data_IF_705088910464
#
_entry.id   IF_705088910464
#
_cell.length_a   1.000
_cell.length_b   1.000
_cell.length_c   1.000
_cell.angle_alpha   90.00
_cell.angle_beta   90.00
_cell.angle_gamma   90.00
#
_symmetry.space_group_name_H-M   'P 1'
#
loop_
_entity.id
_entity.type
_entity.pdbx_description
1 polymer ?
#
# COMPACT_ATOMS: atom_id res chain seq x y z
N UNK A 1 63.55 2.84 7.11
CA UNK A 1 62.69 2.79 8.30
C UNK A 1 61.61 3.95 8.56
N UNK A 2 60.63 3.06 8.39
CA UNK A 2 58.86 4.10 8.62
C UNK A 2 58.82 5.13 9.24
N UNK A 3 58.23 5.99 9.39
CA UNK A 3 57.97 6.90 10.58
C UNK A 3 56.59 7.04 9.44
N UNK A 4 55.16 7.08 9.99
CA UNK A 4 54.00 6.89 9.79
C UNK A 4 53.64 8.02 10.42
N UNK A 5 53.00 9.15 9.75
CA UNK A 5 52.18 9.95 10.93
C UNK A 5 50.64 9.99 10.78
N UNK A 6 49.83 9.41 11.48
CA UNK A 6 48.48 9.37 12.02
C UNK A 6 48.14 10.45 11.91
N UNK A 7 47.15 11.35 11.35
CA UNK A 7 46.40 12.25 11.69
C UNK A 7 44.99 11.63 12.38
N UNK A 8 44.16 11.89 13.72
CA UNK A 8 43.42 11.40 14.29
C UNK A 8 42.48 13.30 13.57
N UNK A 9 41.20 12.23 13.12
CA UNK A 9 39.93 12.82 13.41
C UNK A 9 38.70 13.03 14.25
N UNK A 10 38.22 14.30 15.12
CA UNK A 10 38.18 14.39 16.14
C UNK A 10 36.40 14.72 15.80
N UNK A 11 35.91 13.50 16.22
CA UNK A 11 34.25 13.44 15.78
C UNK A 11 33.23 14.39 17.16
N UNK A 12 32.99 14.87 16.25
CA UNK A 12 32.12 15.82 17.32
C UNK A 12 30.21 15.25 17.29
N UNK A 13 30.00 15.22 18.50
CA UNK A 13 28.80 14.47 19.18
C UNK A 13 27.76 15.53 18.78
N UNK A 14 26.45 15.75 18.05
CA UNK A 14 25.47 16.28 17.82
C UNK A 14 24.16 15.93 18.84
N UNK A 15 24.02 16.49 19.96
CA UNK A 15 22.94 15.51 21.27
C UNK A 15 21.79 15.77 20.53
N UNK A 16 21.10 14.79 20.90
CA UNK A 16 19.77 14.47 20.54
C UNK A 16 18.58 15.18 21.45
N UNK A 17 17.54 15.64 20.98
CA UNK A 17 16.56 16.55 21.98
C UNK A 17 15.24 16.00 22.01
N UNK A 18 14.91 15.08 22.69
CA UNK A 18 13.65 14.78 23.01
C UNK A 18 12.38 16.03 23.21
N UNK A 19 11.42 15.44 22.81
CA UNK A 19 10.17 16.35 22.84
C UNK A 19 9.07 15.37 23.29
N UNK A 20 8.43 15.97 24.69
CA UNK A 20 7.47 14.92 24.65
C UNK A 20 6.35 15.46 24.66
N UNK A 21 5.67 14.77 23.93
CA UNK A 21 3.95 14.69 23.50
C UNK A 21 2.44 14.46 24.13
N UNK A 22 1.99 15.64 25.07
CA UNK A 22 0.94 14.94 25.76
C UNK A 22 0.18 14.82 25.71
N UNK A 23 -0.94 13.93 25.12
CA UNK A 23 -2.29 13.84 24.95
C UNK A 23 -3.36 14.59 25.75
N UNK A 24 -4.37 15.24 25.61
CA UNK A 24 -5.31 15.60 25.90
C UNK A 24 -6.93 15.15 25.76
N UNK A 25 -7.20 14.24 26.87
CA UNK A 25 -8.70 13.77 26.29
C UNK A 25 -10.01 14.47 26.91
N UNK A 26 -10.79 15.57 25.78
CA UNK A 26 -11.83 15.46 26.17
C UNK A 26 -13.11 14.77 25.67
N UNK A 27 -14.14 14.37 26.80
CA UNK A 27 -15.01 13.89 26.56
C UNK A 27 -16.87 14.91 26.46
N UNK A 28 -17.23 15.21 26.26
CA UNK A 28 -18.86 15.04 26.35
C UNK A 28 -19.72 15.38 24.72
N UNK A 29 -20.73 15.15 24.76
CA UNK A 29 -21.88 14.91 25.50
C UNK A 29 -22.74 13.83 24.87
N UNK A 30 -23.50 13.78 26.26
CA UNK A 30 -25.02 12.86 25.60
C UNK A 30 -25.98 14.08 25.52
N UNK A 31 -26.87 14.05 24.65
CA UNK A 31 -28.38 14.45 24.56
C UNK A 31 -29.48 14.41 24.07
N UNK A 32 -30.76 13.55 24.61
CA UNK A 32 -32.49 13.46 23.95
C UNK A 32 -32.71 13.07 22.89
N UNK A 33 -33.45 11.39 22.34
CA UNK A 33 -34.82 11.82 22.63
C UNK A 33 -35.62 12.67 21.48
N UNK A 34 -36.25 11.70 20.59
CA UNK A 34 -37.51 11.17 21.38
C UNK A 34 -38.22 10.36 20.87
N UNK A 35 -39.32 8.91 21.29
CA UNK A 35 -40.24 8.44 20.52
C UNK A 35 -41.63 8.70 20.48
N UNK A 36 -42.39 8.18 19.31
CA UNK A 36 -43.65 7.23 20.00
C UNK A 36 -44.30 6.76 18.92
N UNK A 37 -44.76 5.96 18.77
CA UNK A 37 -46.07 4.98 18.45
C UNK A 37 -46.24 4.04 17.01
N UNK A 38 -46.52 2.87 17.55
CA UNK A 38 -47.03 1.90 17.46
C UNK A 38 -48.48 2.42 16.36
N UNK A 39 -49.28 1.62 15.56
CA UNK A 39 -50.05 1.24 15.04
C UNK A 39 -50.33 0.06 14.42
N UNK A 40 -50.75 -1.11 15.28
CA UNK A 40 -51.24 -2.77 15.07
C UNK A 40 -52.05 -2.94 13.07
N UNK A 41 -51.09 -3.78 13.03
CA UNK A 41 -52.11 -5.10 12.96
C UNK A 41 -53.32 -5.57 12.27
N UNK A 42 -53.48 -6.27 11.25
CA UNK A 42 -54.95 -6.91 10.89
C UNK A 42 -54.28 -7.99 9.98
N UNK A 43 -53.70 -9.35 10.23
CA UNK A 43 -53.79 -10.68 9.47
C UNK A 43 -54.87 -11.58 9.78
N UNK A 44 -55.17 -11.94 8.33
CA UNK A 44 -56.66 -12.62 8.13
C UNK A 44 -56.38 -13.68 7.10
N UNK A 45 -56.42 -14.99 7.68
CA UNK A 45 -55.65 -16.23 6.99
C UNK A 45 -56.97 -17.22 6.41
N UNK A 46 -56.04 -18.26 4.99
CA UNK A 46 -57.02 -19.51 4.77
C UNK A 46 -57.79 -19.21 3.58
N UNK A 47 -56.74 -19.54 2.44
CA UNK A 47 -57.58 -21.36 2.43
C UNK A 47 -56.62 -21.76 0.42
N UNK A 48 -55.86 -23.22 0.47
CA UNK A 48 -55.91 -23.45 -0.39
C UNK A 48 -57.28 -23.88 -1.61
N UNK A 49 -56.49 -23.94 -2.78
CA UNK A 49 -57.14 -25.39 -3.72
C UNK A 49 -56.68 -25.06 -4.74
N UNK A 50 -55.75 -26.42 -5.45
CA UNK A 50 -55.22 -26.26 -7.01
C UNK A 50 -56.06 -26.36 -7.52
N UNK A 51 -56.02 -26.01 -9.17
CA UNK A 51 -56.33 -26.60 -10.47
C UNK A 51 -54.50 -26.51 -11.23
N UNK A 52 -54.74 -27.26 -12.09
CA UNK A 52 -53.69 -28.25 -13.07
C UNK A 52 -54.12 -27.40 -14.47
N UNK A 53 -53.49 -27.19 -15.29
CA UNK A 53 -54.00 -26.98 -16.47
C UNK A 53 -51.47 -26.93 -17.06
N UNK A 54 -51.69 -27.70 -17.81
CA UNK A 54 -50.54 -27.92 -18.87
C UNK A 54 -50.41 -26.73 -20.65
N UNK A 55 -49.71 -26.57 -20.93
CA UNK A 55 -49.44 -26.00 -22.18
C UNK A 55 -48.22 -24.84 -22.20
N UNK A 56 -47.26 -25.15 -22.39
CA UNK A 56 -46.40 -24.41 -23.99
C UNK A 56 -46.77 -23.03 -24.75
N UNK A 57 -45.59 -22.08 -24.27
CA UNK A 57 -45.07 -20.72 -25.73
C UNK A 57 -45.92 -19.78 -25.02
N UNK A 58 -44.83 -18.66 -24.70
CA UNK A 58 -44.53 -17.80 -25.48
C UNK A 58 -43.91 -16.80 -24.51
N UNK A 59 -42.98 -15.77 -24.78
CA UNK A 59 -42.14 -14.89 -24.84
C UNK A 59 -42.22 -13.32 -23.39
N UNK A 60 -40.80 -12.84 -23.11
CA UNK A 60 -40.77 -11.61 -22.69
C UNK A 60 -41.69 -11.09 -22.03
N UNK A 61 -41.67 -10.84 -20.66
CA UNK A 61 -41.22 -8.78 -20.42
C UNK A 61 -40.15 -9.21 -18.84
N UNK A 62 -39.23 -8.63 -18.72
CA UNK A 62 -39.28 -7.70 -17.91
C UNK A 62 -39.27 -7.77 -16.35
N UNK A 63 -38.21 -7.78 -15.74
CA UNK A 63 -38.20 -8.04 -14.06
C UNK A 63 -36.97 -7.03 -13.54
N UNK A 64 -37.11 -5.84 -13.69
CA UNK A 64 -35.95 -4.65 -12.89
C UNK A 64 -35.43 -5.79 -11.36
N UNK A 65 -34.21 -6.21 -11.26
CA UNK A 65 -33.73 -6.26 -9.91
C UNK A 65 -32.69 -5.41 -10.12
N UNK A 66 -32.50 -4.68 -9.19
CA UNK A 66 -31.08 -4.01 -8.66
C UNK A 66 -30.97 -4.97 -7.46
N UNK A 67 -29.81 -5.41 -7.54
CA UNK A 67 -28.95 -6.06 -6.67
C UNK A 67 -27.64 -5.48 -7.03
N UNK A 68 -27.02 -4.58 -6.12
CA UNK A 68 -25.57 -3.89 -5.98
C UNK A 68 -24.64 -4.96 -5.33
N UNK A 69 -24.07 -5.21 -5.56
CA UNK A 69 -22.56 -6.14 -5.61
C UNK A 69 -21.35 -6.57 -6.35
N UNK A 70 -21.01 -6.17 -7.34
CA UNK A 70 -20.06 -6.60 -8.40
C UNK A 70 -18.76 -7.77 -7.35
N UNK A 71 -19.20 -8.95 -7.38
CA UNK A 71 -18.06 -9.72 -7.28
C UNK A 71 -17.08 -9.73 -7.93
N UNK A 72 -16.00 -8.84 -8.03
CA UNK A 72 -14.56 -8.88 -9.08
C UNK A 72 -14.09 -10.29 -9.04
N UNK A 73 -14.44 -10.98 -10.17
CA UNK A 73 -14.39 -12.50 -10.34
C UNK A 73 -13.05 -11.81 -11.38
N UNK A 74 -11.73 -12.35 -10.18
CA UNK A 74 -10.60 -12.64 -10.82
C UNK A 74 -10.47 -13.35 -12.18
N UNK A 75 -10.20 -13.01 -12.72
CA UNK A 75 -9.68 -13.89 -13.74
C UNK A 75 -8.84 -14.83 -13.93
N UNK A 76 -7.98 -15.20 -13.26
CA UNK A 76 -6.86 -16.17 -12.55
C UNK A 76 -7.43 -17.13 -11.18
N UNK A 77 -7.25 -18.22 -12.18
CA UNK A 77 -8.14 -19.29 -10.46
C UNK A 77 -7.21 -18.60 -9.41
N UNK A 78 -7.97 -18.67 -8.69
CA UNK A 78 -6.94 -18.38 -7.19
C UNK A 78 -6.59 -17.57 -6.69
N UNK A 79 -6.74 -15.94 -7.51
CA UNK A 79 -6.09 -14.71 -7.00
C UNK A 79 -7.58 -14.06 -6.69
N UNK A 80 -7.71 -13.03 -5.99
CA UNK A 80 -9.12 -12.32 -5.35
C UNK A 80 -8.71 -11.31 -6.07
N UNK A 81 -7.40 -10.48 -6.87
CA UNK A 81 -7.32 -9.71 -7.76
C UNK A 81 -7.30 -9.66 -9.37
N UNK A 82 -8.00 -9.30 -10.10
CA UNK A 82 -8.05 -9.27 -11.60
C UNK A 82 -6.08 -8.97 -11.76
N UNK A 83 -5.36 -9.27 -11.93
CA UNK A 83 -3.53 -9.54 -12.18
C UNK A 83 -3.61 -9.62 -13.33
N UNK A 84 -4.66 -9.68 -14.66
CA UNK A 84 -4.26 -9.20 -16.34
C UNK A 84 -4.62 -7.69 -16.63
N UNK A 85 -2.77 -7.75 -16.92
CA UNK A 85 -3.11 -6.61 -17.48
C UNK A 85 -2.37 -5.38 -16.35
N UNK A 86 -1.95 -5.75 -15.18
CA UNK A 86 -1.35 -4.27 -14.47
C UNK A 86 -0.68 -4.01 -14.91
N UNK A 87 0.31 -4.76 -15.67
CA UNK A 87 1.65 -4.15 -15.85
C UNK A 87 1.41 -4.09 -17.69
N UNK A 88 1.83 -3.22 -18.61
CA UNK A 88 1.95 -3.07 -19.46
C UNK A 88 2.63 -3.17 -20.30
N UNK A 89 3.59 -3.65 -21.93
CA UNK A 89 4.77 -3.60 -22.29
C UNK A 89 5.75 -2.70 -21.78
N UNK A 90 4.72 -1.43 -21.80
CA UNK A 90 5.52 0.20 -21.85
C UNK A 90 5.89 -0.13 -19.99
N UNK A 91 5.29 -0.06 -19.05
CA UNK A 91 5.50 -0.06 -18.03
C UNK A 91 6.89 -1.35 -17.76
N UNK A 92 6.87 -2.38 -18.12
CA UNK A 92 8.23 -3.22 -18.31
C UNK A 92 9.14 -2.99 -18.37
N UNK A 93 9.29 -1.92 -19.57
CA UNK A 93 10.41 -1.83 -20.22
C UNK A 93 11.29 -1.05 -18.94
N UNK A 94 12.57 -0.97 -18.70
CA UNK A 94 13.30 -0.67 -17.36
C UNK A 94 14.19 0.33 -18.70
N UNK A 95 14.28 0.62 -19.74
CA UNK A 95 15.19 1.64 -20.81
C UNK A 95 14.76 2.75 -21.50
N UNK A 96 14.76 4.03 -21.42
CA UNK A 96 13.77 4.87 -22.45
C UNK A 96 14.73 4.65 -23.70
N UNK A 97 13.81 4.91 -24.97
CA UNK A 97 14.17 5.34 -25.99
C UNK A 97 14.45 6.50 -26.15
N UNK A 98 15.77 6.49 -26.09
CA UNK A 98 16.32 8.62 -26.21
C UNK A 98 16.24 9.38 -27.65
N UNK A 99 15.59 8.27 -28.71
CA UNK A 99 15.39 8.72 -30.04
C UNK A 99 14.38 9.88 -30.07
N UNK A 100 14.97 11.22 -30.01
CA UNK A 100 13.83 12.31 -30.16
C UNK A 100 13.83 12.98 -29.02
N UNK A 101 14.87 12.48 -27.66
CA UNK A 101 14.30 12.89 -26.52
C UNK A 101 14.89 14.78 -25.80
N UNK A 102 14.55 14.50 -25.73
CA UNK A 102 14.89 16.34 -25.04
C UNK A 102 16.19 16.33 -24.04
N UNK A 103 16.51 16.58 -23.92
CA UNK A 103 17.83 16.71 -22.50
C UNK A 103 17.80 18.61 -22.22
N UNK A 104 17.32 18.05 -21.02
CA UNK A 104 17.26 19.20 -19.76
C UNK A 104 18.42 19.53 -18.52
N UNK A 105 19.45 20.09 -18.89
CA UNK A 105 20.09 20.61 -17.24
C UNK A 105 19.39 21.42 -16.11
N UNK A 106 18.91 20.65 -15.48
CA UNK A 106 18.35 21.85 -14.31
C UNK A 106 19.73 22.74 -14.02
N UNK A 107 18.79 23.68 -13.26
CA UNK A 107 19.61 25.51 -12.70
C UNK A 107 18.95 25.11 -11.20
N UNK A 108 19.50 25.76 -10.09
CA UNK A 108 18.76 26.16 -8.65
C UNK A 108 18.23 27.17 -9.23
N UNK A 109 16.96 27.24 -8.46
CA UNK A 109 16.12 28.22 -8.54
C UNK A 109 15.15 28.58 -9.75
N UNK A 110 15.47 27.47 -10.38
CA UNK A 110 14.59 27.49 -12.07
C UNK A 110 13.48 26.37 -12.11
N UNK A 111 12.82 26.67 -11.47
CA UNK A 111 11.79 25.72 -12.27
C UNK A 111 11.40 24.92 -13.53
N UNK A 112 11.08 23.41 -14.04
CA UNK A 112 10.93 23.29 -15.96
C UNK A 112 9.47 22.76 -15.17
N UNK A 113 8.76 23.35 -16.52
CA UNK A 113 8.06 22.48 -17.21
C UNK A 113 7.86 22.44 -18.09
N UNK A 114 7.60 20.80 -18.40
CA UNK A 114 7.04 19.51 -19.33
C UNK A 114 5.93 19.75 -20.01
N UNK A 115 5.48 20.49 -20.93
CA UNK A 115 4.00 20.89 -21.44
C UNK A 115 3.53 19.98 -22.51
N UNK A 116 3.99 19.10 -23.20
CA UNK A 116 3.75 17.85 -24.14
C UNK A 116 4.34 16.81 -23.31
N UNK A 117 3.77 15.60 -24.96
CA UNK A 117 4.21 14.18 -24.27
C UNK A 117 5.66 14.30 -24.96
N UNK A 118 6.33 13.38 -24.72
CA UNK A 118 7.86 13.18 -25.01
C UNK A 118 8.50 12.51 -23.75
N UNK A 119 9.70 12.13 -24.08
CA UNK A 119 10.66 11.68 -23.04
C UNK A 119 11.66 12.76 -23.35
N UNK A 120 12.48 12.81 -21.62
CA UNK A 120 12.93 14.15 -20.88
C UNK A 120 13.98 13.73 -20.53
N UNK A 121 14.95 14.09 -20.69
CA UNK A 121 16.59 13.55 -20.28
C UNK A 121 16.84 14.12 -19.13
N UNK A 122 16.86 14.25 -17.89
CA UNK A 122 17.17 15.02 -16.95
C UNK A 122 18.10 15.35 -16.50
N UNK A 123 19.11 16.16 -15.77
CA UNK A 123 20.75 15.96 -15.05
C UNK A 123 21.03 17.45 -14.49
N UNK A 124 21.47 17.06 -13.34
CA UNK A 124 22.17 18.46 -12.71
C UNK A 124 22.07 18.17 -11.07
N UNK A 125 23.01 18.77 -10.22
CA UNK A 125 23.31 19.12 -8.73
C UNK A 125 21.94 20.22 -8.55
N UNK A 126 20.77 20.10 -8.17
CA UNK A 126 20.26 22.05 -8.24
C UNK A 126 19.38 21.72 -6.71
N UNK A 127 19.45 22.92 -6.17
CA UNK A 127 18.46 23.24 -5.29
C UNK A 127 17.33 24.22 -5.59
N UNK A 128 16.11 23.95 -4.61
CA UNK A 128 14.98 24.98 -5.12
C UNK A 128 14.85 25.32 -6.83
N UNK A 129 14.33 23.92 -6.91
CA UNK A 129 14.13 23.65 -8.57
C UNK A 129 12.63 22.63 -8.39
N UNK A 130 11.59 22.78 -9.10
CA UNK A 130 10.29 21.89 -9.44
C UNK A 130 10.75 20.79 -10.88
N UNK A 131 10.46 20.45 -11.32
CA UNK A 131 10.16 19.50 -12.09
C UNK A 131 8.62 19.43 -12.52
N UNK A 132 7.59 20.46 -13.37
CA UNK A 132 6.47 20.00 -13.48
C UNK A 132 5.89 19.55 -14.69
N UNK A 133 5.01 18.38 -14.42
CA UNK A 133 4.55 17.63 -15.79
C UNK A 133 3.01 18.26 -15.82
N UNK A 134 2.67 19.14 -17.31
CA UNK A 134 1.58 19.71 -17.60
C UNK A 134 1.57 19.92 -18.48
N UNK A 135 1.45 18.43 -19.13
CA UNK A 135 1.22 18.38 -20.72
C UNK A 135 -0.24 18.06 -21.41
N UNK A 136 -1.34 17.80 -20.29
CA UNK A 136 -2.64 17.76 -20.47
C UNK A 136 -2.88 16.21 -20.50
N UNK A 137 -3.95 16.22 -20.11
CA UNK A 137 -4.62 14.82 -19.09
C UNK A 137 -4.55 13.64 -20.17
N UNK A 138 -4.59 13.22 -21.36
CA UNK A 138 -3.88 12.37 -22.59
C UNK A 138 -2.51 11.94 -23.20
N UNK A 139 -1.70 13.28 -22.20
CA UNK A 139 -0.10 13.00 -22.45
C UNK A 139 0.37 11.94 -21.59
N UNK A 140 1.27 10.85 -22.65
CA UNK A 140 2.14 10.15 -21.86
C UNK A 140 3.80 10.67 -21.50
N UNK A 141 4.42 11.24 -20.44
CA UNK A 141 5.60 11.70 -20.58
C UNK A 141 5.83 10.72 -20.03
N UNK A 142 7.59 10.47 -20.33
CA UNK A 142 8.96 9.65 -19.73
C UNK A 142 9.97 10.85 -18.96
N UNK A 143 10.28 10.76 -17.70
CA UNK A 143 11.04 11.17 -17.32
C UNK A 143 12.16 10.71 -16.94
N UNK A 144 13.59 10.77 -17.50
CA UNK A 144 14.82 9.96 -17.15
C UNK A 144 15.60 10.97 -16.44
N UNK A 145 16.10 9.64 -15.09
CA UNK A 145 16.63 10.33 -14.58
C UNK A 145 18.39 9.88 -14.68
N UNK A 146 19.14 10.84 -15.22
CA UNK A 146 20.77 10.46 -15.25
C UNK A 146 21.42 11.29 -14.31
N UNK A 147 21.69 11.05 -13.53
CA UNK A 147 22.40 11.20 -12.65
C UNK A 147 22.08 12.85 -12.06
N UNK A 148 20.50 12.69 -11.78
CA UNK A 148 20.23 14.06 -11.03
C UNK A 148 20.11 13.85 -9.23
N UNK A 149 19.96 15.22 -8.69
CA UNK A 149 20.62 15.83 -7.63
C UNK A 149 19.27 16.72 -7.45
N UNK A 150 18.41 16.78 -6.91
CA UNK A 150 17.29 18.08 -6.56
C UNK A 150 17.27 17.94 -4.53
N UNK A 151 17.07 19.29 -4.32
CA UNK A 151 17.10 19.76 -2.84
C UNK A 151 15.97 20.53 -2.74
N UNK A 152 14.93 20.22 -2.79
CA UNK A 152 14.23 22.05 -2.36
C UNK A 152 13.94 21.93 -0.51
N UNK A 153 13.16 22.75 -0.30
CA UNK A 153 12.75 23.28 0.91
C UNK A 153 10.97 23.08 1.24
N UNK A 154 10.15 23.64 0.08
CA UNK A 154 9.09 23.65 0.16
C UNK A 154 8.09 23.06 -1.12
N UNK A 155 8.83 22.45 -1.76
CA UNK A 155 8.03 21.75 -2.90
C UNK A 155 8.76 20.56 -3.53
N UNK A 156 7.76 20.05 -4.30
CA UNK A 156 8.17 18.81 -4.65
C UNK A 156 9.15 18.93 -5.83
N UNK A 157 10.53 17.78 -5.65
CA UNK A 157 11.13 17.53 -6.77
C UNK A 157 10.47 17.40 -8.45
N UNK A 158 9.77 16.05 -7.97
CA UNK A 158 8.90 16.58 -9.23
C UNK A 158 7.62 16.37 -8.79
N UNK A 159 6.29 17.23 -9.84
CA UNK A 159 5.29 17.57 -9.32
C UNK A 159 4.75 17.23 -10.98
N UNK A 160 3.71 16.40 -11.15
CA UNK A 160 2.59 15.35 -12.02
C UNK A 160 1.61 15.88 -11.88
N UNK A 161 1.16 17.29 -12.84
CA UNK A 161 0.52 17.90 -12.43
C UNK A 161 -1.13 17.62 -13.34
N UNK A 162 -0.34 17.58 -14.62
CA UNK A 162 -1.62 16.84 -15.72
C UNK A 162 -1.06 15.96 -16.51
N UNK A 163 -1.37 15.15 -16.89
CA UNK A 163 -0.83 14.02 -17.65
C UNK A 163 -1.82 12.59 -17.77
N UNK A 164 -1.45 11.76 -18.63
CA UNK A 164 -2.74 10.31 -18.87
C UNK A 164 -1.49 9.76 -18.04
N UNK A 165 -0.45 9.81 -18.12
CA UNK A 165 0.58 9.09 -17.16
C UNK A 165 2.23 9.47 -17.29
N UNK A 166 2.87 9.48 -16.17
CA UNK A 166 4.32 9.79 -16.19
C UNK A 166 5.11 8.72 -15.44
N UNK A 167 5.78 8.34 -16.59
CA UNK A 167 7.18 7.15 -15.88
C UNK A 167 8.54 7.99 -15.47
N UNK A 168 8.81 7.70 -14.76
CA UNK A 168 10.06 8.77 -13.97
C UNK A 168 11.09 7.00 -13.68
N UNK A 169 12.07 7.33 -14.86
CA UNK A 169 12.77 5.79 -15.47
C UNK A 169 13.92 6.46 -14.99
N UNK A 170 14.92 5.21 -14.09
CA UNK A 170 16.62 5.44 -14.10
C UNK A 170 17.09 5.01 -15.03
N UNK A 171 18.16 5.82 -15.35
CA UNK A 171 19.35 5.08 -15.80
C UNK A 171 20.04 4.54 -14.65
N UNK A 172 21.40 3.75 -15.57
CA UNK A 172 22.07 3.05 -14.51
C UNK A 172 22.95 3.79 -13.59
N UNK A 173 22.42 4.82 -13.31
CA UNK A 173 23.08 6.60 -12.60
C UNK A 173 22.21 6.39 -10.98
N UNK A 174 23.14 6.81 -9.72
CA UNK A 174 22.71 7.21 -8.81
C UNK A 174 21.89 8.45 -8.91
N UNK A 175 20.85 8.33 -8.45
CA UNK A 175 19.85 9.85 -7.96
C UNK A 175 19.50 10.08 -6.81
N UNK A 176 18.99 11.59 -6.74
CA UNK A 176 18.70 11.79 -5.09
C UNK A 176 17.76 12.93 -5.19
N UNK A 177 16.34 13.08 -4.77
CA UNK A 177 15.82 13.66 -4.39
C UNK A 177 15.06 14.33 -3.07
N UNK A 178 15.68 15.07 -2.08
CA UNK A 178 14.89 15.48 -0.99
C UNK A 178 13.94 16.75 -1.02
N UNK A 179 13.40 17.33 -0.02
CA UNK A 179 12.30 17.71 0.83
C UNK A 179 12.57 18.49 2.41
N UNK A 180 13.51 19.05 2.54
CA UNK A 180 13.96 19.01 3.93
C UNK A 180 13.04 19.87 4.92
N UNK A 181 11.96 20.11 4.02
CA UNK A 181 10.77 21.12 4.82
C UNK A 181 9.31 20.61 4.47
N UNK A 182 8.34 22.20 4.82
CA UNK A 182 7.26 21.34 4.71
C UNK A 182 6.66 21.64 2.90
N UNK A 183 5.33 21.01 2.31
CA UNK A 183 5.20 21.40 1.09
C UNK A 183 4.78 22.70 1.25
N UNK A 184 4.43 23.52 0.10
CA UNK A 184 3.20 24.66 0.05
C UNK A 184 2.34 23.77 -1.09
N UNK A 185 0.74 24.40 -0.93
CA UNK A 185 0.08 23.61 -2.28
C UNK A 185 -0.28 24.61 -3.32
N UNK A 186 -0.35 23.39 -4.63
CA UNK A 186 -0.65 24.19 -5.68
C UNK A 186 -2.13 24.37 -5.61
N UNK A 187 -2.91 25.38 -5.20
CA UNK A 187 -4.32 26.02 -5.22
C UNK A 187 -4.84 24.75 -4.13
N UNK A 188 -6.15 24.29 -4.68
CA UNK A 188 -6.85 23.26 -3.73
C UNK A 188 -6.14 21.34 -3.44
N UNK A 189 -4.54 21.83 -4.37
CA UNK A 189 -4.22 20.28 -4.57
C UNK A 189 -2.69 20.42 -3.13
N UNK A 190 -2.96 19.62 -1.96
CA UNK A 190 -2.01 19.44 -0.88
C UNK A 190 -0.64 18.53 -1.67
N UNK A 191 -0.08 19.46 -2.11
CA UNK A 191 1.34 18.85 -2.15
C UNK A 191 1.78 17.97 -0.99
N UNK A 192 2.19 16.50 -0.75
CA UNK A 192 2.86 16.27 -0.03
C UNK A 192 4.02 15.12 0.43
N UNK A 193 4.56 15.08 -0.94
CA UNK A 193 5.59 14.29 -1.31
C UNK A 193 6.82 14.46 -2.04
N UNK A 194 7.70 14.09 -2.31
CA UNK A 194 9.03 14.76 -2.65
C UNK A 194 8.72 14.36 -4.54
N UNK A 195 8.31 12.84 -4.56
CA UNK A 195 7.67 13.00 -6.11
C UNK A 195 6.38 13.06 -5.88
N UNK A 196 5.51 13.67 -6.14
CA UNK A 196 4.06 13.60 -6.44
C UNK A 196 2.98 13.81 -7.65
N UNK A 197 2.43 12.94 -8.07
CA UNK A 197 2.00 12.74 -9.15
C UNK A 197 0.09 12.84 -8.91
N UNK A 198 -0.68 13.55 -10.23
CA UNK A 198 -2.16 13.54 -9.75
C UNK A 198 -2.21 12.54 -11.03
N UNK A 199 -1.75 12.01 -11.66
CA UNK A 199 -1.53 10.93 -13.04
C UNK A 199 -1.22 9.67 -12.36
N UNK A 200 -1.30 8.51 -13.76
CA UNK A 200 -0.95 7.22 -12.85
C UNK A 200 1.01 7.25 -12.60
N UNK A 201 1.56 6.83 -12.03
CA UNK A 201 2.87 7.08 -12.05
C UNK A 201 3.36 5.73 -12.09
N UNK A 202 4.52 5.93 -12.70
CA UNK A 202 5.67 4.43 -12.97
C UNK A 202 6.98 4.97 -12.87
N UNK A 203 7.27 4.10 -11.79
CA UNK A 203 8.90 3.88 -11.84
C UNK A 203 9.43 2.75 -12.19
N UNK A 204 10.17 2.98 -13.00
CA UNK A 204 11.29 2.38 -13.16
C UNK A 204 12.46 2.59 -13.77
N UNK A 205 13.37 1.65 -14.21
CA UNK A 205 15.06 1.56 -14.60
C UNK A 205 16.22 1.00 -13.89
N UNK A 206 17.02 0.99 -14.23
CA UNK A 206 18.28 0.00 -14.17
C UNK A 206 19.09 0.55 -12.56
N UNK A 207 19.12 2.19 -12.32
CA UNK A 207 19.85 2.60 -11.14
C UNK A 207 19.14 2.75 -9.83
N UNK A 208 19.57 3.71 -9.31
CA UNK A 208 19.10 3.79 -7.77
C UNK A 208 18.29 5.54 -7.79
N UNK A 209 17.41 5.44 -7.13
CA UNK A 209 16.78 7.00 -6.58
C UNK A 209 16.64 7.00 -5.39
N UNK A 210 17.70 7.76 -4.43
CA UNK A 210 17.37 7.91 -3.32
C UNK A 210 16.24 9.22 -2.51
N UNK A 211 15.67 9.07 -2.06
CA UNK A 211 14.41 9.89 -1.54
C UNK A 211 13.95 10.33 -0.12
N UNK A 212 14.36 11.87 0.14
CA UNK A 212 14.06 11.83 1.40
C UNK A 212 13.18 13.22 2.01
N UNK A 213 12.02 12.68 2.27
CA UNK A 213 11.01 13.70 3.13
C UNK A 213 11.67 13.60 4.30
N UNK A 214 11.96 15.15 4.59
CA UNK A 214 11.90 15.67 6.53
C UNK A 214 10.53 15.73 6.79
N UNK A 215 9.31 15.94 5.85
CA UNK A 215 8.05 16.34 6.20
C UNK A 215 7.31 15.40 5.55
N UNK A 216 6.17 15.20 5.56
CA UNK A 216 5.52 14.23 4.56
C UNK A 216 6.02 13.21 3.76
N UNK A 217 5.65 12.76 3.02
CA UNK A 217 5.39 11.02 1.61
C UNK A 217 6.73 11.36 0.95
N UNK A 218 7.20 9.89 0.70
CA UNK A 218 8.29 10.27 -0.23
C UNK A 218 7.82 9.89 -1.35
N UNK A 219 7.49 9.21 -1.75
CA UNK A 219 6.28 9.30 -3.30
C UNK A 219 5.20 9.03 -3.25
N UNK A 220 4.26 10.08 -3.80
CA UNK A 220 2.80 10.09 -3.83
C UNK A 220 2.35 10.07 -5.58
N UNK A 221 1.17 9.12 -5.52
CA UNK A 221 0.11 9.01 -6.47
C UNK A 221 -1.72 9.56 -6.28
N UNK A 222 -2.01 10.67 -6.89
CA UNK A 222 -3.60 10.54 -6.43
C UNK A 222 -4.27 9.59 -7.45
N UNK A 223 -3.62 8.69 -8.13
CA UNK A 223 -4.10 7.39 -9.16
C UNK A 223 -3.40 6.11 -8.52
N UNK A 224 -3.12 5.62 -9.80
CA UNK A 224 -2.41 4.31 -9.85
C UNK A 224 -1.15 4.54 -9.59
N UNK A 225 -0.29 3.97 -8.95
CA UNK A 225 1.80 3.81 -9.02
C UNK A 225 2.08 2.60 -9.04
N UNK A 226 2.80 2.10 -10.08
CA UNK A 226 3.43 0.95 -10.32
C UNK A 226 4.79 1.49 -10.08
N UNK A 227 5.92 -0.19 -9.24
CA UNK A 227 7.26 0.19 -10.00
C UNK A 227 7.45 -1.34 -10.35
N UNK A 228 8.40 -1.44 -11.36
CA UNK A 228 8.28 -2.64 -12.22
C UNK A 228 10.19 -2.98 -12.03
N UNK A 229 10.85 -1.91 -11.33
CA UNK A 229 12.25 -2.63 -11.63
C UNK A 229 13.21 -1.04 -11.15
N UNK A 230 14.06 -1.34 -11.06
CA UNK A 230 15.26 -0.27 -9.62
C UNK A 230 15.39 -0.12 -8.68
N UNK A 231 16.21 0.55 -8.18
CA UNK A 231 16.17 0.50 -7.07
C UNK A 231 15.51 1.88 -6.36
N UNK A 232 15.27 1.61 -4.58
CA UNK A 232 14.92 3.06 -4.23
C UNK A 232 14.97 2.76 -3.01
N UNK A 233 15.64 3.89 -2.64
CA UNK A 233 15.60 4.01 -1.48
C UNK A 233 15.11 5.25 -0.51
N UNK A 234 14.24 5.12 0.35
CA UNK A 234 13.25 6.33 0.97
C UNK A 234 13.31 6.30 2.30
N UNK A 235 13.39 7.62 2.14
CA UNK A 235 13.42 8.18 3.76
C UNK A 235 12.22 9.08 4.15
N UNK A 236 11.06 9.04 5.00
CA UNK A 236 9.88 9.75 4.58
C UNK A 236 9.12 9.77 6.21
N UNK A 237 8.61 11.14 7.11
CA UNK A 237 8.12 11.08 7.97
C UNK A 237 6.85 10.84 8.03
N UNK A 238 6.33 11.07 7.37
CA UNK A 238 4.88 10.08 6.54
C UNK A 238 4.80 8.73 6.20
N UNK A 239 4.28 8.48 5.34
CA UNK A 239 4.32 7.74 4.10
C UNK A 239 5.54 7.63 3.51
N UNK A 240 5.95 6.05 3.16
CA UNK A 240 7.30 5.93 2.20
C UNK A 240 6.53 6.06 0.44
N UNK A 241 5.51 5.22 0.27
CA UNK A 241 5.20 5.50 -0.80
C UNK A 241 3.36 5.46 -1.16
N UNK A 242 2.26 6.04 -1.20
CA UNK A 242 1.28 6.33 -1.01
C UNK A 242 0.62 6.15 -2.59
N UNK A 243 -0.24 5.91 -2.74
CA UNK A 243 -1.40 5.92 -3.85
C UNK A 243 -2.68 5.68 -3.72
N UNK A 244 -3.76 6.15 -4.51
CA UNK A 244 -5.24 6.40 -4.07
C UNK A 244 -5.81 5.03 -4.60
N UNK A 245 -5.23 4.81 -6.03
CA UNK A 245 -6.16 3.86 -6.57
C UNK A 245 -5.33 2.48 -5.93
N UNK A 246 -3.98 2.50 -6.35
CA UNK A 246 -3.29 0.94 -5.78
C UNK A 246 -1.81 1.44 -6.14
N UNK A 247 -1.15 0.73 -5.32
CA UNK A 247 0.32 0.12 -5.44
C UNK A 247 0.07 -1.46 -6.06
N UNK A 248 0.80 -1.03 -7.05
CA UNK A 248 1.51 -2.43 -8.00
C UNK A 248 2.89 -2.69 -8.25
N UNK A 249 3.57 -3.65 -7.52
CA UNK A 249 4.70 -3.67 -7.97
C UNK A 249 4.84 -5.27 -8.58
N UNK A 250 5.65 -4.64 -9.91
CA UNK A 250 5.89 -6.03 -10.38
C UNK A 250 7.64 -6.83 -10.28
N UNK A 251 8.73 -5.81 -9.94
CA UNK A 251 9.74 -5.91 -9.08
C UNK A 251 10.60 -4.86 -8.85
N UNK A 252 11.75 -5.20 -7.77
CA UNK A 252 12.33 -3.78 -7.41
C UNK A 252 13.29 -4.28 -6.04
N UNK A 253 14.47 -3.34 -6.00
CA UNK A 253 15.02 -3.51 -4.48
C UNK A 253 15.11 -2.45 -3.99
N UNK A 254 13.82 -2.14 -3.05
CA UNK A 254 13.17 -1.31 -2.34
C UNK A 254 13.46 -1.11 -0.82
N UNK A 255 13.83 -0.18 -0.64
CA UNK A 255 14.11 0.25 1.18
C UNK A 255 13.75 1.10 1.82
N UNK A 256 13.04 0.70 2.59
CA UNK A 256 11.89 2.43 3.31
C UNK A 256 12.03 2.23 4.33
N UNK A 257 12.41 3.41 5.49
CA UNK A 257 11.95 3.94 6.29
C UNK A 257 11.35 5.09 6.67
N UNK A 258 10.21 4.60 7.54
CA UNK A 258 9.01 5.80 7.84
C UNK A 258 8.46 6.12 8.87
N UNK A 259 8.11 7.43 9.09
CA UNK A 259 7.50 7.45 10.07
C UNK A 259 5.84 7.14 10.75
N UNK A 260 5.21 6.72 9.29
CA UNK A 260 4.26 6.07 9.17
C UNK A 260 4.09 4.88 8.36
N UNK A 261 3.55 4.56 7.08
CA UNK A 261 3.14 3.46 6.80
C UNK A 261 4.24 3.52 5.37
N UNK A 262 4.51 2.08 5.45
CA UNK A 262 6.16 2.13 4.33
C UNK A 262 5.24 1.57 2.70
N UNK A 263 4.18 1.09 2.87
CA UNK A 263 3.31 1.17 1.34
C UNK A 263 1.85 1.39 1.91
N UNK A 264 1.02 2.51 1.43
CA UNK A 264 0.02 2.83 2.01
C UNK A 264 -1.12 3.07 0.27
N UNK A 265 -2.39 2.11 0.67
CA UNK A 265 -3.41 2.29 -0.40
C UNK A 265 -4.33 2.58 -0.30
N UNK A 266 -5.30 3.65 -0.15
CA UNK A 266 -6.48 4.23 0.60
C UNK A 266 -7.41 5.04 -0.54
N UNK A 267 -8.51 4.46 -1.19
CA UNK A 267 -9.72 5.45 -1.93
C UNK A 267 -11.09 5.23 -0.89
N UNK A 268 -11.41 6.78 -0.96
CA UNK A 268 -12.42 6.66 -0.11
C UNK A 268 -13.88 6.77 -1.16
N UNK A 269 -13.80 7.07 -1.74
CA UNK A 269 -14.92 7.06 -3.06
C UNK A 269 -15.29 5.44 -3.83
N UNK A 270 -14.18 4.60 -3.93
CA UNK A 270 -14.35 3.70 -4.51
C UNK A 270 -13.75 2.04 -3.91
N UNK A 271 -14.90 1.66 -3.04
CA UNK A 271 -14.49 0.77 -2.15
C UNK A 271 -13.67 -0.70 -2.58
N UNK A 272 -13.49 -0.69 -4.03
CA UNK A 272 -12.96 -1.75 -4.72
C UNK A 272 -10.96 -1.49 -5.01
N UNK A 273 -10.92 0.09 -5.13
CA UNK A 273 -9.77 0.32 -5.30
C UNK A 273 -8.58 0.60 -3.89
N UNK A 274 -7.82 1.21 -3.76
CA UNK A 274 -7.13 1.09 -2.59
C UNK A 274 -6.09 0.17 -2.36
N UNK A 275 -5.94 -0.69 -3.30
CA UNK A 275 -5.55 -2.76 -3.29
C UNK A 275 -3.83 -2.40 -3.42
N UNK A 276 -3.13 -2.98 -2.98
CA UNK A 276 -1.72 -3.36 -3.03
C UNK A 276 -1.47 -4.90 -3.73
N UNK A 277 -0.32 -4.70 -4.75
CA UNK A 277 -0.40 -6.03 -5.63
C UNK A 277 1.16 -6.16 -5.19
N UNK A 278 1.83 -7.02 -4.68
CA UNK A 278 3.48 -7.69 -4.86
C UNK A 278 3.53 -8.63 -6.10
N UNK A 279 3.78 -8.89 -7.33
CA UNK A 279 4.45 -9.74 -7.74
C UNK A 279 5.39 -10.63 -7.60
N UNK A 280 6.84 -9.76 -7.60
CA UNK A 280 8.07 -10.11 -7.24
C UNK A 280 8.73 -8.82 -6.19
N UNK A 281 10.00 -8.66 -5.62
CA UNK A 281 10.84 -7.92 -5.68
C UNK A 281 11.87 -8.02 -4.31
N UNK A 282 12.83 -7.60 -3.63
CA UNK A 282 12.73 -7.28 -2.87
C UNK A 282 12.79 -5.94 -1.70
N UNK A 283 11.93 -6.38 -0.50
CA UNK A 283 11.76 -5.28 0.06
C UNK A 283 12.66 -5.07 1.73
N UNK A 284 13.21 -4.28 2.21
CA UNK A 284 13.75 -3.76 3.54
C UNK A 284 12.72 -2.70 4.45
N UNK A 285 12.31 -3.32 4.83
CA UNK A 285 11.19 -1.91 5.35
C UNK A 285 10.99 -1.65 7.10
N UNK A 286 11.34 -0.34 7.56
CA UNK A 286 11.04 0.27 8.97
C UNK A 286 10.22 0.83 8.15
N UNK A 287 9.10 0.76 9.11
CA UNK A 287 7.51 1.51 9.34
C UNK A 287 7.20 2.00 10.61
N UNK A 288 7.17 3.39 11.27
CA UNK A 288 6.59 3.78 12.93
C UNK A 288 4.87 3.34 13.14
N UNK A 289 4.49 2.93 11.86
CA UNK A 289 2.95 2.50 11.62
C UNK A 289 3.04 1.14 10.90
N UNK A 290 1.97 0.78 9.85
CA UNK A 290 2.17 -0.40 9.49
C UNK A 290 3.24 -0.80 8.05
N UNK A 291 3.53 -1.73 7.91
CA UNK A 291 4.50 -2.13 6.78
C UNK A 291 4.28 -1.86 5.32
N UNK A 292 2.64 -2.49 5.07
CA UNK A 292 1.90 -2.56 4.07
C UNK A 292 0.41 -2.50 4.38
N UNK A 293 0.11 -1.24 3.85
CA UNK A 293 -1.27 -0.96 4.22
C UNK A 293 -2.16 -0.95 2.99
N UNK A 294 -3.33 -1.99 2.60
CA UNK A 294 -4.22 -1.92 1.56
C UNK A 294 -5.32 -1.56 2.08
N UNK A 295 -6.35 -0.72 1.52
CA UNK A 295 -7.47 -0.35 2.37
C UNK A 295 -8.54 -1.61 1.94
N UNK A 296 -8.84 -1.92 0.52
CA UNK A 296 -9.37 -3.50 0.25
C UNK A 296 -8.85 -4.50 0.09
N UNK A 297 -7.09 -4.61 -1.02
CA UNK A 297 -6.94 -5.80 -1.00
C UNK A 297 -5.27 -5.81 -0.55
N UNK A 298 -4.21 -6.28 0.10
CA UNK A 298 -3.40 -6.62 -0.15
C UNK A 298 -3.10 -8.27 -0.83
N UNK A 299 -2.17 -8.51 -1.89
CA UNK A 299 -2.04 -9.81 -2.41
C UNK A 299 -0.71 -9.42 -2.91
N UNK A 300 -0.14 -10.60 -2.52
CA UNK A 300 1.62 -10.89 -2.42
C UNK A 300 1.64 -12.38 -2.79
N UNK A 301 1.95 -12.10 -4.57
CA UNK A 301 2.17 -13.44 -5.37
C UNK A 301 4.08 -14.51 -5.20
N UNK A 302 4.46 -13.01 -4.79
CA UNK A 302 6.09 -13.61 -4.94
C UNK A 302 6.84 -12.31 -3.71
N UNK A 303 8.30 -12.02 -4.14
CA UNK A 303 9.67 -11.31 -3.93
C UNK A 303 9.90 -11.89 -2.56
N UNK A 304 11.03 -10.90 -1.76
CA UNK A 304 11.49 -11.34 -0.92
C UNK A 304 10.72 -10.15 0.39
N UNK A 305 10.16 -10.09 1.25
CA UNK A 305 9.68 -8.91 2.16
C UNK A 305 10.18 -9.17 3.30
N UNK A 306 10.91 -8.35 4.28
CA UNK A 306 11.68 -8.37 5.16
C UNK A 306 11.21 -6.76 6.10
N UNK A 307 10.64 -6.77 6.58
CA UNK A 307 9.59 -6.13 7.99
C UNK A 307 10.41 -6.20 8.96
N UNK A 308 11.19 -4.86 9.41
CA UNK A 308 12.49 -4.96 10.66
C UNK A 308 12.08 -4.43 11.40
N UNK A 309 10.73 -3.64 11.48
CA UNK A 309 10.13 -2.83 12.46
C UNK A 309 9.17 -2.42 11.89
N UNK A 310 7.37 -2.32 12.76
CA UNK A 310 6.29 -1.94 11.98
C UNK A 310 5.27 -1.88 13.59
N UNK A 311 4.21 -1.25 13.97
CA UNK A 311 3.12 -1.49 14.08
C UNK A 311 2.56 -2.63 13.88
N UNK A 312 2.14 -2.84 12.62
CA UNK A 312 1.10 -3.97 11.64
C UNK A 312 2.18 -4.17 10.66
N UNK A 313 2.04 -5.75 10.37
CA UNK A 313 3.10 -5.83 9.65
C UNK A 313 2.30 -5.88 7.85
N UNK A 314 1.31 -6.18 8.07
CA UNK A 314 0.38 -6.33 6.49
C UNK A 314 -1.08 -5.95 6.91
N UNK A 315 -1.91 -4.82 6.90
CA UNK A 315 -3.11 -4.68 7.05
C UNK A 315 -3.61 -4.67 5.71
N UNK A 316 -5.17 -5.42 5.85
CA UNK A 316 -6.19 -4.45 4.71
C UNK A 316 -7.45 -5.46 4.89
N UNK A 317 -8.48 -5.57 4.11
CA UNK A 317 -9.48 -5.86 4.17
C UNK A 317 -9.58 -7.15 3.95
N UNK A 318 -8.82 -7.55 2.34
CA UNK A 318 -8.27 -9.14 2.15
C UNK A 318 -7.04 -9.15 1.98
N UNK A 319 -6.35 -10.08 3.22
CA UNK A 319 -5.14 -10.28 2.56
C UNK A 319 -4.82 -11.75 1.75
N UNK A 320 -4.16 -11.85 1.18
CA UNK A 320 -3.83 -13.10 0.10
C UNK A 320 -2.30 -13.35 -0.03
N UNK A 321 -2.02 -14.21 0.38
CA UNK A 321 -0.39 -14.73 0.10
C UNK A 321 -0.66 -16.19 -0.41
N UNK A 322 -0.11 -15.69 -2.04
CA UNK A 322 0.34 -16.79 -2.50
C UNK A 322 1.69 -17.49 -3.12
N UNK A 323 2.90 -16.65 -2.57
CA UNK A 323 4.02 -16.82 -2.80
C UNK A 323 4.83 -16.13 -1.85
N UNK A 324 6.47 -16.01 -2.64
CA UNK A 324 7.44 -15.29 -1.86
C UNK A 324 7.88 -16.04 -0.23
N UNK A 325 8.88 -14.94 -0.14
CA UNK A 325 9.55 -14.97 1.34
C UNK A 325 9.33 -13.56 2.18
N UNK A 326 8.51 -13.55 3.20
CA UNK A 326 8.64 -12.50 4.10
C UNK A 326 8.30 -13.01 5.43
N UNK A 327 8.90 -12.29 5.95
CA UNK A 327 9.80 -12.02 7.25
C UNK A 327 9.19 -10.96 8.33
N UNK A 328 8.67 -10.78 9.56
CA UNK A 328 8.03 -9.82 10.32
C UNK A 328 8.43 -9.68 11.51
N UNK A 329 8.64 -8.54 11.69
CA UNK A 329 8.49 -8.11 13.08
C UNK A 329 7.84 -6.57 13.66
N UNK A 330 6.54 -7.04 14.04
CA UNK A 330 5.70 -5.83 14.45
C UNK A 330 5.14 -6.08 15.99
N UNK A 331 4.74 -4.79 16.20
CA UNK A 331 4.73 -4.36 17.51
C UNK A 331 3.13 -4.58 18.25
N UNK A 332 2.58 -4.98 17.19
CA UNK A 332 0.98 -4.88 17.77
C UNK A 332 0.78 -6.00 16.90
N UNK A 333 -0.36 -6.36 15.27
CA UNK A 333 -0.41 -7.84 14.69
C UNK A 333 0.11 -7.86 13.36
N UNK A 334 0.96 -8.88 13.04
CA UNK A 334 1.46 -9.78 12.19
C UNK A 334 0.74 -9.11 11.09
N UNK A 335 -0.30 -10.22 11.00
CA UNK A 335 -0.95 -9.41 9.33
C UNK A 335 -2.59 -9.58 10.32
N UNK A 336 -3.37 -8.71 9.63
CA UNK A 336 -4.51 -8.06 9.96
C UNK A 336 -5.35 -7.89 9.36
N UNK A 337 -6.41 -8.40 9.24
CA UNK A 337 -7.65 -8.36 8.31
C UNK A 337 -8.56 -7.52 9.08
N UNK A 338 -8.97 -6.67 8.60
CA UNK A 338 -10.08 -5.70 9.32
C UNK A 338 -11.12 -4.91 7.85
N UNK A 339 -12.16 -4.44 8.55
CA UNK A 339 -13.28 -4.02 7.56
C UNK A 339 -12.70 -2.36 7.24
N UNK A 340 -11.72 -2.24 6.34
CA UNK A 340 -12.05 -1.10 5.64
C UNK A 340 -12.42 -0.34 4.72
N UNK A 341 -13.07 -1.54 3.75
CA UNK A 341 -13.42 -1.75 2.62
C UNK A 341 -14.46 -2.96 2.91
N UNK A 342 -16.05 -2.14 1.90
CA UNK A 342 -17.05 -3.10 1.92
C UNK A 342 -17.23 -4.00 0.49
N UNK A 343 -16.36 -3.31 0.00
CA UNK A 343 -16.18 -4.72 -1.46
C UNK A 343 -15.96 -5.87 -1.41
N UNK A 344 -15.64 -6.27 -0.17
CA UNK A 344 -14.61 -7.75 0.48
C UNK A 344 -14.77 -8.15 1.49
N UNK A 345 -15.05 -9.56 1.59
CA UNK A 345 -15.38 -9.91 2.95
C UNK A 345 -13.58 -10.04 3.95
N UNK A 346 -13.92 -9.73 4.98
CA UNK A 346 -12.86 -10.17 5.87
C UNK A 346 -12.05 -10.90 6.24
N UNK A 347 -10.92 -11.25 5.39
CA UNK A 347 -10.17 -12.52 5.33
C UNK A 347 -8.70 -12.17 5.13
N UNK A 348 -7.91 -13.45 5.80
CA UNK A 348 -6.27 -13.44 5.71
C UNK A 348 -6.30 -14.79 4.68
N UNK A 349 -6.16 -15.26 3.46
CA UNK A 349 -5.93 -15.95 2.92
C UNK A 349 -4.18 -16.63 2.63
N UNK A 350 -3.74 -17.70 3.18
CA UNK A 350 -2.38 -17.80 2.95
C UNK A 350 -2.59 -19.33 1.60
N UNK A 351 -1.88 -19.24 0.64
CA UNK A 351 -2.12 -20.35 -0.36
C UNK A 351 -0.81 -20.98 -0.45
N UNK A 352 0.59 -20.10 -0.24
CA UNK A 352 2.09 -20.43 -0.19
C UNK A 352 3.25 -19.61 0.27
N UNK A 353 4.00 -19.70 0.13
CA UNK A 353 5.32 -18.40 0.40
C UNK A 353 6.24 -19.38 1.72
N UNK A 354 6.95 -18.87 1.94
CA UNK A 354 7.77 -19.08 3.61
C UNK A 354 7.35 -17.96 4.02
N UNK A 355 6.25 -17.59 5.07
CA UNK A 355 6.41 -16.63 6.36
C UNK A 355 6.71 -16.91 7.70
N UNK A 356 7.74 -15.95 8.29
CA UNK A 356 8.18 -15.94 9.39
C UNK A 356 7.74 -14.31 10.16
N UNK A 357 6.81 -15.06 11.35
CA UNK A 357 6.47 -13.79 12.28
C UNK A 357 6.49 -13.71 13.14
N UNK A 358 7.31 -12.79 13.94
CA UNK A 358 7.88 -12.74 15.25
C UNK A 358 6.99 -11.19 16.10
N UNK A 359 6.87 -11.66 17.08
CA UNK A 359 6.11 -10.42 17.70
C UNK A 359 6.49 -9.72 18.91
N UNK A 360 6.58 -8.90 18.59
CA UNK A 360 6.80 -8.06 20.09
C UNK A 360 5.89 -7.95 21.22
N UNK A 361 6.47 -8.00 22.66
CA UNK A 361 5.19 -8.47 24.12
C UNK A 361 4.37 -7.86 23.77
N UNK A 362 2.94 -7.97 24.16
CA UNK A 362 1.55 -7.65 24.40
C UNK A 362 0.45 -8.05 24.06
N UNK A 363 -0.39 -7.91 23.99
CA UNK A 363 -1.68 -8.04 23.31
C UNK A 363 -1.82 -8.24 21.90
N UNK A 364 -0.99 -9.37 21.11
CA UNK A 364 -0.04 -8.85 19.57
C UNK A 364 -0.74 -10.75 19.15
N UNK A 365 -1.61 -10.85 18.22
CA UNK A 365 -1.36 -11.82 17.33
C UNK A 365 -0.66 -11.88 16.12
N UNK A 366 -0.33 -13.40 15.77
CA UNK A 366 0.68 -13.07 14.42
C UNK A 366 -0.02 -12.92 13.17
N UNK A 367 -1.59 -13.90 13.50
CA UNK A 367 -2.45 -13.58 12.63
C UNK A 367 -3.78 -12.93 13.02
N UNK A 368 -4.44 -11.80 13.04
CA UNK A 368 -6.08 -11.41 13.43
C UNK A 368 -6.16 -11.02 12.21
N UNK A 369 -7.86 -12.10 12.21
CA UNK A 369 -8.86 -11.60 11.24
C UNK A 369 -10.27 -11.33 12.17
N UNK A 370 -11.01 -10.22 11.66
CA UNK A 370 -12.45 -9.52 12.08
C UNK A 370 -13.29 -10.62 11.49
N UNK A 371 -12.61 -11.58 10.59
CA UNK A 371 -13.49 -12.23 9.61
C UNK A 371 -12.67 -13.80 9.52
N UNK A 372 -12.24 -14.42 8.57
CA UNK A 372 -11.69 -15.90 8.28
C UNK A 372 -10.07 -15.69 8.22
N UNK A 373 -9.47 -17.15 8.28
CA UNK A 373 -8.15 -16.76 8.75
C UNK A 373 -8.02 -18.29 7.68
N UNK A 374 -7.35 -18.53 6.39
CA UNK A 374 -7.31 -20.22 5.86
C UNK A 374 -5.88 -19.95 5.19
N UNK A 375 -5.43 -20.90 6.16
CA UNK A 375 -3.88 -21.84 5.82
C UNK A 375 -4.04 -22.98 4.77
N UNK A 376 -4.27 -22.71 3.57
CA UNK A 376 -4.03 -23.32 2.33
C UNK A 376 -2.66 -23.95 2.02
N UNK A 377 -1.48 -23.47 2.03
CA UNK A 377 -0.13 -24.10 2.08
C UNK A 377 0.82 -23.28 3.09
N UNK A 378 2.05 -23.52 2.02
CA UNK A 378 3.34 -22.71 2.50
C UNK A 378 4.23 -23.29 4.00
N UNK A 379 4.77 -23.05 4.17
CA UNK A 379 5.92 -23.10 5.54
C UNK A 379 6.03 -21.21 6.29
N UNK A 380 5.30 -22.16 7.57
CA UNK A 380 4.99 -20.63 8.34
C UNK A 380 5.52 -20.89 9.67
N UNK A 381 6.36 -19.88 9.99
CA UNK A 381 7.35 -20.06 11.42
C UNK A 381 6.65 -18.91 12.50
N UNK A 382 6.00 -19.13 13.37
CA UNK A 382 5.44 -18.11 14.40
C UNK A 382 6.10 -18.20 15.70
N UNK A 383 6.82 -17.17 16.16
CA UNK A 383 6.91 -17.05 17.46
C UNK A 383 6.24 -15.39 18.15
N UNK A 384 5.04 -16.09 18.44
CA UNK A 384 4.18 -15.07 19.00
C UNK A 384 3.51 -15.54 20.73
N UNK A 385 3.06 -14.80 21.47
CA UNK A 385 1.72 -15.43 22.49
C UNK A 385 0.80 -16.10 21.90
N UNK A 386 0.07 -14.92 20.88
CA UNK A 386 -1.24 -15.46 20.08
C UNK A 386 -0.68 -15.53 18.55
N UNK A 387 -1.00 -17.16 18.07
CA UNK A 387 -0.84 -17.03 16.94
C UNK A 387 -1.86 -16.78 15.53
N UNK A 388 -3.05 -16.98 16.29
CA UNK A 388 -4.15 -17.06 15.10
C UNK A 388 -4.92 -16.17 16.50
N UNK A 389 -5.72 -15.29 15.53
CA UNK A 389 -7.10 -14.85 16.31
C UNK A 389 -8.18 -14.95 14.70
N UNK A 390 -9.31 -15.00 15.09
CA UNK A 390 -10.34 -14.74 14.20
C UNK A 390 -11.79 -14.81 14.84
N UNK A 391 -11.96 -13.55 14.19
CA UNK A 391 -13.88 -13.44 14.80
C UNK A 391 -14.43 -14.43 13.93
N UNK A 392 -14.48 -15.12 12.83
CA UNK A 392 -15.14 -16.05 11.90
C UNK A 392 -14.75 -17.28 12.06
N UNK A 393 -13.86 -18.17 11.14
CA UNK A 393 -13.27 -19.13 10.69
C UNK A 393 -11.84 -19.05 10.79
N UNK A 394 -11.27 -19.89 11.56
CA UNK A 394 -9.91 -20.41 11.24
C UNK A 394 -9.18 -21.79 11.30
N UNK A 395 -9.04 -21.72 9.57
CA UNK A 395 -8.64 -23.35 8.99
C UNK A 395 -7.27 -23.10 8.48
N UNK A 396 -6.26 -24.32 8.98
CA UNK A 396 -5.62 -25.15 8.68
C UNK A 396 -5.72 -26.11 7.47
N UNK A 397 -5.80 -25.89 6.11
CA UNK A 397 -6.02 -27.13 4.92
C UNK A 397 -4.63 -27.93 4.65
N UNK A 398 -3.66 -27.24 4.75
CA UNK A 398 -2.42 -27.35 4.27
C UNK A 398 -1.38 -26.39 4.70
N UNK A 399 -0.52 -27.15 3.75
CA UNK A 399 1.42 -26.09 4.53
C UNK A 399 2.39 -26.75 5.69
N UNK A 400 3.11 -26.60 6.14
CA UNK A 400 3.83 -26.78 7.40
C UNK A 400 3.91 -25.86 8.11
N UNK A 401 3.23 -25.60 9.10
CA UNK A 401 2.63 -24.41 9.89
C UNK A 401 3.59 -24.73 11.48
N UNK A 402 4.79 -23.99 12.34
CA UNK A 402 5.19 -24.13 13.39
C UNK A 402 4.77 -22.75 14.48
N UNK A 403 4.49 -23.43 15.15
CA UNK A 403 4.10 -21.80 16.43
C UNK A 403 5.51 -22.32 17.60
N UNK A 404 6.15 -21.42 18.42
CA UNK A 404 7.17 -21.56 19.05
C UNK A 404 7.93 -22.78 18.93
N UNK A 405 8.04 -23.42 18.16
CA UNK A 405 9.13 -24.24 17.71
C UNK A 405 8.42 -26.11 17.89
N UNK A 406 6.85 -25.69 18.00
CA UNK A 406 6.14 -26.77 17.92
C UNK A 406 5.15 -27.02 16.85
N UNK A 407 5.54 -27.75 15.76
CA UNK A 407 4.63 -28.07 14.45
C UNK A 407 2.51 -28.70 15.12
N UNK A 408 1.97 -27.65 14.24
CA UNK A 408 1.00 -27.71 14.93
C UNK A 408 0.24 -28.55 13.17
N UNK A 409 -0.86 -29.24 13.71
CA UNK A 409 -2.24 -29.85 12.55
C UNK A 409 -3.16 -29.40 12.17
N UNK A 410 -3.57 -28.27 13.25
CA UNK A 410 -4.80 -27.54 13.34
C UNK A 410 -4.87 -26.54 13.81
N UNK A 411 -5.69 -25.21 13.65
CA UNK A 411 -5.52 -24.00 14.33
C UNK A 411 -6.52 -24.32 15.65
N UNK A 412 -6.22 -23.84 16.64
CA UNK A 412 -7.15 -23.81 17.58
C UNK A 412 -7.47 -22.36 17.91
N UNK A 413 -8.40 -22.33 17.75
CA UNK A 413 -9.60 -20.91 18.48
C UNK A 413 -9.53 -20.77 19.69
N UNK A 414 -8.88 -19.76 20.92
CA UNK A 414 -9.44 -19.61 21.86
C UNK A 414 -10.47 -18.95 22.37
N UNK A 415 -11.71 -20.09 22.16
CA UNK A 415 -12.89 -19.52 22.59
C UNK A 415 -12.80 -18.46 23.96
N UNK A 416 -12.56 -17.30 23.27
CA UNK A 416 -12.82 -15.85 24.70
C UNK A 416 -13.90 -15.57 24.79
N UNK A 417 -14.77 -16.32 25.93
CA UNK A 417 -16.28 -16.19 26.16
C UNK A 417 -16.71 -14.93 26.07
N UNK A 418 -17.73 -14.40 25.35
CA UNK A 418 -18.14 -13.05 25.56
C UNK A 418 -18.53 -12.45 26.52
N UNK A 419 -17.68 -11.88 26.72
CA UNK A 419 -17.92 -10.84 27.81
C UNK A 419 -19.40 -9.61 27.80
N UNK A 420 -20.20 -9.91 27.82
CA UNK A 420 -21.29 -8.67 27.68
C UNK A 420 -20.53 -7.38 28.36
N UNK A 421 -20.69 -6.49 27.56
CA UNK A 421 -20.35 -5.41 27.53
C UNK A 421 -22.02 -5.11 28.01
N UNK A 422 -21.81 -4.66 29.18
CA UNK A 422 -23.28 -4.16 30.23
C UNK A 422 -23.72 -2.79 29.51
N UNK A 423 -24.74 -2.40 28.88
CA UNK A 423 -25.52 -1.38 28.59
C UNK A 423 -24.77 0.03 29.28
#
# INVERSE_FOLDING_TARGET
>A
MRIKNTRTKTIRKKGIRTIALTMLLALSLMGCTTAREDAADAATEITDTEAVINETSAVETDTETEDSAASIISSVEGSILDTTGLFSERDLEQSADLTGAVSIELKSGEDVTIDAEGVYVLSGDVENATVIVDAGDEAKVQIVLDGISITNETAPAIYAKSADKVFVTTTGSENYMEVSGSYEADGDTNLDAVIFSKADLVLNGTGTLEVVSDEGNGIASKDELKITGGKYVITASADGIEANDAICIYDGDITIVTGKDALHSENEDDASLGYIYILNGTFNIKADDDAIRGTSIVQIDGGTINIETCTEGIEGTYIQINGGETAIYAADDGINATTKSTAYDVAIEVNGGTISVSMASGDTDAFDSNGTISINGGTIDIEANSAFDSNGTAELNGGDVTVNGQAITQITQSQMGGGKRGR
#
